data_IF_783741793722
#
_entry.id   IF_783741793722
#
_cell.length_a   1.000
_cell.length_b   1.000
_cell.length_c   1.000
_cell.angle_alpha   90.00
_cell.angle_beta   90.00
_cell.angle_gamma   90.00
#
_symmetry.space_group_name_H-M   'P 1'
#
loop_
_entity.id
_entity.type
_entity.pdbx_description
1 polymer ?
#
# COMPACT_ATOMS: atom_id res chain seq x y z
N UNK A 1 2.30 -7.38 16.55
CA UNK A 1 2.67 -8.34 15.00
C UNK A 1 3.65 -9.47 15.13
N UNK A 2 3.58 -11.06 14.90
CA UNK A 2 4.53 -11.72 14.67
C UNK A 2 5.63 -11.54 14.03
N UNK A 3 6.49 -11.89 14.68
CA UNK A 3 8.37 -11.03 13.92
C UNK A 3 7.71 -11.99 12.25
N UNK A 4 7.71 -13.38 12.03
CA UNK A 4 7.57 -13.49 11.19
C UNK A 4 6.52 -13.22 10.21
N UNK A 5 5.69 -12.46 10.64
CA UNK A 5 4.25 -11.75 9.99
C UNK A 5 5.23 -10.26 9.55
N UNK A 6 5.89 -9.62 10.54
CA UNK A 6 6.69 -8.40 9.99
C UNK A 6 7.45 -8.58 9.06
N UNK A 7 8.46 -9.60 9.46
CA UNK A 7 9.68 -9.70 7.72
C UNK A 7 8.75 -9.86 6.61
N UNK A 8 7.23 -10.86 6.41
CA UNK A 8 6.54 -11.11 5.36
C UNK A 8 6.21 -9.71 4.94
N UNK A 9 5.69 -8.80 5.74
CA UNK A 9 5.33 -7.57 5.16
C UNK A 9 6.26 -6.65 4.75
N UNK A 10 7.18 -7.04 5.18
CA UNK A 10 8.33 -5.83 4.72
C UNK A 10 9.06 -6.35 3.53
N UNK A 11 9.10 -7.47 3.19
CA UNK A 11 9.58 -8.26 1.82
C UNK A 11 8.68 -7.91 1.04
N UNK A 12 6.88 -7.96 1.14
CA UNK A 12 6.11 -8.00 -0.09
C UNK A 12 6.42 -6.57 -0.19
N UNK A 13 6.46 -5.58 0.79
CA UNK A 13 6.14 -4.40 0.12
C UNK A 13 7.15 -4.08 -0.40
N UNK A 14 8.87 -4.73 -0.39
CA UNK A 14 9.72 -3.81 -0.75
C UNK A 14 9.68 -4.54 -2.11
N UNK A 15 9.45 -5.48 -2.39
CA UNK A 15 9.02 -5.98 -3.34
C UNK A 15 7.68 -5.70 -4.77
N UNK A 16 7.07 -5.05 -3.71
CA UNK A 16 5.91 -3.99 -4.47
C UNK A 16 6.81 -3.03 -5.35
N UNK A 17 7.71 -2.23 -4.58
CA UNK A 17 7.95 -1.45 -4.44
C UNK A 17 9.31 -1.32 -5.94
N UNK A 18 10.12 -2.42 -5.86
CA UNK A 18 11.14 -3.29 -6.87
C UNK A 18 9.71 -3.06 -8.24
N UNK A 19 8.90 -3.36 -8.05
CA UNK A 19 8.06 -3.98 -9.38
C UNK A 19 8.29 -2.74 -10.02
N UNK A 20 7.73 -1.85 -9.40
CA UNK A 20 7.09 -0.52 -9.28
C UNK A 20 8.61 0.69 -10.39
N UNK A 21 9.49 0.16 -10.15
CA UNK A 21 10.60 1.00 -10.28
C UNK A 21 11.57 0.31 -11.21
N UNK A 22 11.53 -0.85 -11.54
CA UNK A 22 12.16 -1.71 -12.50
C UNK A 22 12.01 -1.83 -13.58
N UNK A 23 10.89 -0.71 -14.42
CA UNK A 23 11.21 -0.54 -16.02
C UNK A 23 10.98 0.79 -16.07
N UNK A 24 11.80 0.56 -16.70
CA UNK A 24 12.12 2.54 -17.94
C UNK A 24 10.39 2.77 -18.44
N UNK A 25 9.39 3.54 -17.73
CA UNK A 25 8.46 4.26 -17.60
C UNK A 25 7.44 4.05 -18.64
N UNK A 26 7.86 3.21 -19.72
CA UNK A 26 7.15 3.26 -21.04
C UNK A 26 6.35 1.98 -21.34
N UNK A 27 5.05 1.36 -21.46
CA UNK A 27 4.51 0.34 -21.76
C UNK A 27 3.51 0.33 -20.87
N UNK A 28 1.87 -0.35 -21.56
CA UNK A 28 1.04 -1.33 -20.84
C UNK A 28 1.49 -2.09 -19.84
N UNK A 29 2.51 -2.80 -20.06
CA UNK A 29 2.43 -3.80 -18.69
C UNK A 29 3.02 -2.91 -17.26
N UNK A 30 3.52 -1.86 -17.57
CA UNK A 30 3.73 -1.04 -15.86
C UNK A 30 2.48 -0.41 -15.82
N UNK A 31 1.59 0.03 -16.28
CA UNK A 31 0.27 0.22 -15.73
C UNK A 31 -0.73 -0.90 -15.16
N UNK A 32 -0.73 -2.51 -15.34
CA UNK A 32 -1.06 -3.02 -14.71
C UNK A 32 -0.45 -3.46 -13.21
N UNK A 33 0.66 -3.57 -13.38
CA UNK A 33 1.63 -3.52 -12.29
C UNK A 33 1.23 -2.25 -11.10
N UNK A 34 1.43 -1.26 -11.43
CA UNK A 34 0.67 -0.28 -10.72
C UNK A 34 -0.47 -0.27 -10.24
N UNK A 35 -1.43 -0.25 -11.16
CA UNK A 35 -2.99 -0.46 -11.04
C UNK A 35 -2.98 -2.16 -9.95
N UNK A 36 -2.19 -2.91 -10.16
CA UNK A 36 -1.95 -3.94 -9.16
C UNK A 36 -1.44 -3.72 -7.66
N UNK A 37 -0.66 -2.40 -7.47
CA UNK A 37 0.16 -2.30 -6.46
C UNK A 37 -1.01 -1.38 -5.84
N UNK A 38 -1.50 -0.27 -6.15
CA UNK A 38 -2.94 0.39 -5.70
C UNK A 38 -3.62 -0.34 -5.58
N UNK A 39 -4.11 -1.56 -5.45
CA UNK A 39 -5.22 -2.69 -5.11
C UNK A 39 -4.58 -3.47 -3.97
N UNK A 40 -3.15 -3.22 -3.71
CA UNK A 40 -2.25 -4.20 -2.49
C UNK A 40 -2.27 -2.77 -1.53
N UNK A 41 -1.96 -1.74 -1.94
CA UNK A 41 -2.26 -0.54 -0.52
C UNK A 41 -3.64 -0.92 -0.25
N UNK A 42 -4.74 -1.12 -0.92
CA UNK A 42 -6.20 -1.08 -0.60
C UNK A 42 -6.49 -2.00 0.36
N UNK A 43 -5.64 -3.14 -0.06
CA UNK A 43 -6.07 -4.13 1.08
C UNK A 43 -4.75 -3.98 1.96
N UNK A 44 -3.56 -3.67 1.84
CA UNK A 44 -3.49 -3.13 3.42
C UNK A 44 -4.25 -1.96 4.27
N UNK A 45 -4.57 -1.19 3.35
CA UNK A 45 -5.78 -0.21 4.26
C UNK A 45 -7.13 -1.22 4.36
N UNK A 46 -7.91 -1.76 4.26
CA UNK A 46 -8.98 -2.74 4.53
C UNK A 46 -8.41 -3.65 5.83
N UNK A 47 -7.01 -4.52 5.51
CA UNK A 47 -6.64 -5.42 6.61
C UNK A 47 -6.40 -4.60 8.25
N UNK A 48 -6.10 -3.33 7.91
CA UNK A 48 -5.77 -2.78 9.54
C UNK A 48 -6.89 -2.05 9.51
N UNK A 49 -8.23 -1.20 8.78
CA UNK A 49 -9.49 -1.39 9.75
C UNK A 49 -9.54 -2.11 9.89
N UNK A 50 -9.71 -3.50 9.83
CA UNK A 50 -10.79 -4.89 10.17
C UNK A 50 -9.61 -5.13 11.39
N UNK A 51 -8.53 -5.20 11.39
CA UNK A 51 -8.00 -5.87 12.68
C UNK A 51 -7.58 -4.53 13.82
N UNK A 52 -7.64 -3.34 13.41
CA UNK A 52 -7.60 -2.28 14.61
C UNK A 52 -8.18 -2.40 15.47
N UNK A 53 -9.85 -2.77 15.56
CA UNK A 53 -10.83 -3.63 16.71
C UNK A 53 -9.91 -4.07 17.69
N UNK A 54 -8.79 -4.79 17.51
CA UNK A 54 -8.14 -5.68 18.38
C UNK A 54 -6.40 -5.35 18.45
N UNK A 55 -6.39 -3.88 18.52
CA UNK A 55 -4.89 -3.64 18.15
C UNK A 55 -5.24 -1.87 18.48
N UNK A 56 -3.82 -1.09 17.92
CA UNK A 56 -3.99 0.55 18.21
C UNK A 56 -4.78 1.09 17.22
N UNK A 57 -5.32 2.23 18.32
CA UNK A 57 -6.47 2.87 17.18
C UNK A 57 -5.97 3.69 16.38
N UNK A 58 -4.84 4.31 15.96
CA UNK A 58 -3.83 4.94 15.48
C UNK A 58 -3.88 3.64 14.20
N UNK A 59 -3.43 2.67 14.07
CA UNK A 59 -4.27 1.70 12.82
C UNK A 59 -5.17 1.72 12.40
N UNK A 60 -6.55 2.19 12.97
CA UNK A 60 -7.63 2.40 12.16
C UNK A 60 -7.30 3.90 11.10
N UNK A 61 -7.10 4.44 11.87
CA UNK A 61 -7.11 6.22 11.07
C UNK A 61 -5.95 6.17 10.26
N UNK A 62 -4.97 6.04 9.94
CA UNK A 62 -3.73 4.74 9.28
C UNK A 62 -4.43 4.30 7.91
N UNK A 63 -5.04 3.84 8.43
CA UNK A 63 -5.93 2.21 7.57
C UNK A 63 -6.94 3.19 6.50
N UNK A 64 -7.86 4.23 7.32
CA UNK A 64 -8.84 4.90 6.21
C UNK A 64 -7.59 5.50 5.55
N UNK A 65 -6.22 6.33 6.01
CA UNK A 65 -5.47 7.13 5.13
C UNK A 65 -5.13 6.04 4.07
N UNK A 66 -4.94 5.26 4.09
CA UNK A 66 -4.28 4.32 3.15
C UNK A 66 -4.98 3.70 2.35
N UNK A 67 -6.71 3.66 2.65
CA UNK A 67 -7.51 3.24 1.55
C UNK A 67 -8.00 5.06 0.49
N UNK A 68 -8.19 5.94 1.02
CA UNK A 68 -8.03 6.93 0.41
C UNK A 68 -7.16 7.04 -0.86
N UNK A 69 -5.73 6.87 -0.26
CA UNK A 69 -4.03 7.19 -1.08
C UNK A 69 -4.86 5.73 -2.07
N UNK A 70 -5.37 4.94 -1.90
CA UNK A 70 -5.46 3.53 -2.93
C UNK A 70 -6.57 4.13 -3.94
N UNK A 71 -7.66 4.60 -3.32
CA UNK A 71 -8.47 4.98 -4.21
C UNK A 71 -8.42 6.10 -4.72
N UNK A 72 -7.84 7.26 -4.77
CA UNK A 72 -6.92 8.49 -5.32
C UNK A 72 -6.06 7.85 -6.00
N UNK A 73 -5.08 6.69 -5.86
CA UNK A 73 -4.18 6.25 -7.08
C UNK A 73 -4.95 5.66 -8.27
N UNK A 74 -5.97 5.19 -8.38
CA UNK A 74 -6.70 4.23 -9.10
C UNK A 74 -7.71 5.53 -10.11
N UNK A 75 -7.75 6.40 -9.56
CA UNK A 75 -8.28 7.61 -10.39
C UNK A 75 -7.43 8.54 -11.32
N UNK A 76 -6.10 8.50 -10.49
CA UNK A 76 -4.81 9.22 -10.71
C UNK A 76 -4.01 8.15 -12.03
N UNK A 77 -4.31 7.78 -12.39
CA UNK A 77 -3.81 6.15 -12.97
C UNK A 77 -3.93 6.59 -14.60
N UNK A 78 -4.40 6.99 -14.82
CA UNK A 78 -4.42 7.23 -15.95
C UNK A 78 -4.20 8.84 -16.84
N UNK A 79 -3.88 9.50 -15.68
CA UNK A 79 -3.32 10.84 -16.18
C UNK A 79 -1.92 10.98 -16.27
N UNK A 80 -1.35 10.66 -15.14
CA UNK A 80 -0.53 11.01 -14.88
C UNK A 80 0.60 10.03 -13.84
N UNK A 81 1.46 9.69 -15.00
CA UNK A 81 2.45 8.70 -14.54
C UNK A 81 3.47 8.52 -13.27
N UNK A 82 4.08 9.80 -13.28
CA UNK A 82 4.78 9.75 -11.89
C UNK A 82 4.04 9.95 -10.65
N UNK A 83 3.04 10.77 -10.78
CA UNK A 83 1.90 10.98 -9.61
C UNK A 83 1.60 9.89 -8.95
N UNK A 84 0.76 8.72 -10.08
CA UNK A 84 0.56 7.63 -9.50
C UNK A 84 1.49 6.70 -8.85
N UNK A 85 2.79 6.99 -9.24
CA UNK A 85 4.43 6.40 -8.60
C UNK A 85 4.35 6.58 -7.31
N UNK A 86 4.30 8.04 -7.02
CA UNK A 86 4.41 8.66 -5.90
C UNK A 86 3.85 8.34 -5.20
N UNK A 87 2.08 8.38 -5.62
CA UNK A 87 1.06 7.90 -4.69
C UNK A 87 1.30 6.55 -4.40
N UNK A 88 1.43 5.85 -4.92
CA UNK A 88 1.94 4.32 -4.49
C UNK A 88 2.64 4.03 -3.51
N UNK A 89 3.76 4.66 -3.73
CA UNK A 89 4.97 4.45 -2.44
C UNK A 89 4.35 5.09 -1.43
N UNK A 90 3.60 6.22 -1.48
CA UNK A 90 3.34 6.81 0.17
C UNK A 90 2.28 6.17 0.61
N UNK A 91 1.13 5.79 -0.21
CA UNK A 91 0.38 4.25 -0.13
C UNK A 91 0.90 3.10 0.70
N UNK A 92 1.75 2.39 -0.13
CA UNK A 92 2.66 1.69 0.56
C UNK A 92 3.06 1.46 2.26
N UNK A 93 4.04 2.93 2.30
CA UNK A 93 4.80 3.54 3.58
C UNK A 93 3.19 3.49 4.69
N UNK A 94 2.81 4.46 4.24
CA UNK A 94 1.45 4.56 5.26
C UNK A 94 0.49 3.33 5.61
N UNK A 95 0.36 1.89 4.62
CA UNK A 95 -0.50 0.87 4.55
C UNK A 95 0.12 -0.09 5.90
N UNK A 96 1.72 -0.43 5.09
CA UNK A 96 2.74 -1.12 6.08
C UNK A 96 2.78 -0.33 7.51
N UNK A 97 2.72 0.70 7.61
CA UNK A 97 2.76 1.52 9.42
C UNK A 97 1.35 1.19 9.85
N UNK A 98 0.00 1.37 9.07
CA UNK A 98 -1.30 0.91 9.63
C UNK A 98 -1.28 -0.15 10.16
N UNK A 99 -0.90 -1.68 8.89
CA UNK A 99 -1.06 -2.74 9.15
C UNK A 99 -0.10 -3.29 10.72
N UNK A 100 0.92 -2.23 10.58
CA UNK A 100 1.72 -3.01 11.99
C UNK A 100 1.53 -2.15 13.06
N UNK A 101 0.62 -1.43 13.67
CA UNK A 101 -0.15 -1.01 14.33
C UNK A 101 -1.54 -1.70 14.84
N UNK A 102 -2.34 -1.99 13.70
CA UNK A 102 -3.29 -2.70 13.84
C UNK A 102 -2.99 -4.24 14.45
N UNK A 103 -1.95 -4.69 14.21
CA UNK A 103 -1.90 -5.93 14.64
C UNK A 103 -0.67 -5.51 15.55
N UNK A 104 0.14 -4.61 16.21
CA UNK A 104 0.74 -4.98 17.52
C UNK A 104 -0.01 -4.94 18.59
N UNK A 105 -0.02 -5.71 19.87
CA UNK A 105 -0.78 -5.84 20.99
C UNK A 105 0.15 -5.19 22.06
#
# INVERSE_FOLDING_TARGET
MSLTGLVVLILLSAFAIYCMLGKNGRGAKNYIIRNTIGVYVMILGLLSIIKSNLGLIQGFYLGIVTLIISILTLFVFKRDYKKCQILNVIGIVVGVAATYFAYIR
#
